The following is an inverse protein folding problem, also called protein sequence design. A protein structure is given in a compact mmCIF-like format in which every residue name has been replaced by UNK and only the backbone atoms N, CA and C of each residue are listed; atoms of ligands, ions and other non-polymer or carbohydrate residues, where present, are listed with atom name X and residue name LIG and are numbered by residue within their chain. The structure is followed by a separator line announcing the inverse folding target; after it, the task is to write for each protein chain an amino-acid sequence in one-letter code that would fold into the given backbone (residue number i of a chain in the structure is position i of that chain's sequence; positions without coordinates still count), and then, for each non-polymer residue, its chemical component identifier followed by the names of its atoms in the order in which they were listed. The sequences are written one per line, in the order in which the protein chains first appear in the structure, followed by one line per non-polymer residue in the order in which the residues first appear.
data_IF_790711322944
#
_entry.id   IF_790711322944
#
_cell.length_a   1.000
_cell.length_b   1.000
_cell.length_c   1.000
_cell.angle_alpha   90.00
_cell.angle_beta   90.00
_cell.angle_gamma   90.00
#
_symmetry.space_group_name_H-M   'P 1'
#
loop_
_entity.id
_entity.type
_entity.pdbx_description
1 polymer ?
#
# COMPACT_ATOMS: atom_id res chain seq x y z
N UNK A 1 -0.38 -26.83 -33.33
CA UNK A 1 -1.17 -28.21 -33.24
C UNK A 1 -2.55 -27.68 -33.43
N UNK A 2 -3.70 -29.40 -33.90
CA UNK A 2 -4.65 -29.18 -34.49
C UNK A 2 -5.33 -29.01 -32.91
N UNK A 3 -4.87 -29.89 -31.77
CA UNK A 3 -5.83 -29.33 -30.29
C UNK A 3 -5.86 -28.33 -29.86
N UNK A 4 -4.33 -27.66 -29.64
CA UNK A 4 -4.55 -25.95 -29.31
C UNK A 4 -5.74 -25.00 -29.92
N UNK A 5 -5.59 -25.76 -31.54
CA UNK A 5 -6.62 -24.90 -32.61
C UNK A 5 -8.16 -25.44 -31.84
N UNK A 6 -8.13 -26.28 -31.69
CA UNK A 6 -9.65 -26.50 -31.42
C UNK A 6 -10.24 -26.34 -29.92
N UNK A 7 -9.34 -26.16 -28.85
CA UNK A 7 -9.63 -25.76 -27.94
C UNK A 7 -9.54 -24.29 -27.22
N UNK A 8 -9.21 -23.26 -28.93
CA UNK A 8 -8.78 -21.58 -28.42
C UNK A 8 -10.51 -21.59 -29.24
N UNK A 9 -11.24 -22.34 -30.06
CA UNK A 9 -12.10 -22.30 -30.97
C UNK A 9 -13.47 -22.26 -29.84
N UNK A 10 -13.23 -23.66 -29.47
CA UNK A 10 -14.49 -24.53 -29.41
C UNK A 10 -14.54 -23.93 -27.40
N UNK A 11 -13.27 -23.90 -26.56
CA UNK A 11 -13.25 -23.91 -24.59
C UNK A 11 -12.11 -23.09 -24.40
N UNK A 12 -11.95 -21.98 -24.40
CA UNK A 12 -10.58 -20.81 -24.67
C UNK A 12 -10.75 -21.25 -23.35
N UNK A 13 -11.70 -21.39 -22.06
CA UNK A 13 -11.54 -21.45 -20.87
C UNK A 13 -10.62 -22.48 -20.22
N UNK A 14 -10.35 -23.54 -21.23
CA UNK A 14 -9.31 -24.95 -20.43
C UNK A 14 -8.19 -24.57 -20.58
N UNK A 15 -8.03 -23.66 -21.37
CA UNK A 15 -6.54 -23.32 -22.08
C UNK A 15 -6.06 -22.09 -20.84
N UNK A 16 -4.94 -22.59 -20.34
CA UNK A 16 -3.36 -21.91 -19.43
C UNK A 16 -3.95 -20.13 -19.62
N UNK A 17 -3.94 -19.61 -18.50
CA UNK A 17 -4.35 -17.92 -18.15
C UNK A 17 -2.97 -17.42 -19.57
N UNK A 18 -1.46 -17.76 -19.38
CA UNK A 18 -0.66 -17.50 -20.84
C UNK A 18 -0.77 -17.55 -22.04
N UNK A 19 -1.60 -19.18 -22.45
CA UNK A 19 -2.15 -18.82 -23.82
C UNK A 19 -3.17 -18.25 -23.76
N UNK A 20 -3.90 -17.96 -23.58
CA UNK A 20 -4.90 -16.96 -23.37
C UNK A 20 -5.15 -15.60 -23.54
N UNK A 21 -4.09 -14.94 -22.60
CA UNK A 21 -3.26 -13.78 -22.37
C UNK A 21 -1.79 -13.85 -22.66
N UNK A 22 -1.19 -13.59 -23.70
CA UNK A 22 -0.17 -14.54 -23.89
C UNK A 22 1.30 -12.82 -23.66
N UNK A 23 0.46 -12.01 -23.23
CA UNK A 23 1.17 -10.72 -22.92
C UNK A 23 2.03 -10.25 -23.78
N UNK A 24 1.77 -10.67 -25.36
CA UNK A 24 2.62 -10.17 -26.47
C UNK A 24 1.62 -8.99 -26.79
N UNK A 25 2.70 -8.05 -27.16
CA UNK A 25 2.31 -6.83 -27.94
C UNK A 25 1.41 -7.44 -29.15
N UNK A 26 0.11 -7.54 -29.79
CA UNK A 26 -0.38 -7.67 -30.65
C UNK A 26 0.07 -7.12 -32.48
N UNK A 27 -0.04 -7.77 -32.57
CA UNK A 27 0.04 -7.23 -34.31
C UNK A 27 -1.19 -6.63 -34.88
N UNK A 28 -0.98 -4.95 -34.77
CA UNK A 28 -1.90 -4.20 -35.45
C UNK A 28 -2.56 -3.47 -33.89
N UNK A 29 -2.16 -3.90 -32.97
CA UNK A 29 -2.91 -2.45 -31.64
C UNK A 29 -1.36 -1.60 -31.82
N UNK A 30 -2.30 -0.68 -32.12
CA UNK A 30 -1.27 1.20 -32.19
C UNK A 30 -1.77 1.66 -30.87
N UNK A 31 -0.55 1.49 -30.39
CA UNK A 31 -0.47 1.66 -28.88
C UNK A 31 -0.28 3.31 -28.85
N UNK A 32 -0.20 3.82 -29.50
CA UNK A 32 -0.31 5.64 -29.66
C UNK A 32 -1.30 6.01 -29.19
N UNK A 33 -2.48 5.57 -29.59
CA UNK A 33 -3.96 5.97 -29.68
C UNK A 33 -3.89 5.98 -28.08
N UNK A 34 -3.50 4.34 -27.13
CA UNK A 34 -4.50 4.57 -25.85
C UNK A 34 -4.07 4.91 -24.83
N UNK A 35 -2.78 5.93 -25.05
CA UNK A 35 -2.16 7.09 -23.89
C UNK A 35 -3.72 7.98 -23.96
N UNK A 36 -4.13 8.41 -25.03
CA UNK A 36 -5.66 9.36 -25.37
C UNK A 36 -6.66 8.67 -24.72
N UNK A 37 -6.88 7.70 -24.73
CA UNK A 37 -8.05 7.01 -24.65
C UNK A 37 -8.44 6.35 -23.33
N UNK A 38 -7.40 6.17 -22.76
CA UNK A 38 -7.42 5.51 -21.16
C UNK A 38 -7.06 6.31 -20.04
N UNK A 39 -7.86 6.61 -19.40
CA UNK A 39 -7.49 7.72 -18.08
C UNK A 39 -6.51 6.88 -17.55
N UNK A 40 -5.87 8.02 -16.83
CA UNK A 40 -4.65 7.52 -15.60
C UNK A 40 -5.36 7.16 -14.46
N UNK A 41 -4.79 6.52 -14.12
CA UNK A 41 -5.18 5.46 -12.67
C UNK A 41 -4.35 6.21 -11.73
N UNK A 42 -3.95 7.38 -11.06
CA UNK A 42 -3.17 7.49 -10.57
C UNK A 42 -3.44 6.79 -9.23
N UNK A 43 -2.62 6.26 -8.10
CA UNK A 43 -2.71 5.60 -7.20
C UNK A 43 -3.96 6.01 -6.17
N UNK A 44 -4.89 5.40 -5.23
CA UNK A 44 -5.41 5.84 -4.27
C UNK A 44 -6.35 4.93 -4.37
N UNK A 45 -7.21 5.39 -3.06
CA UNK A 45 -8.22 4.68 -1.91
C UNK A 45 -9.30 3.72 -3.25
N UNK A 46 -9.65 2.88 -3.13
CA UNK A 46 -11.64 2.34 -3.20
C UNK A 46 -12.65 3.24 -2.97
N UNK A 47 -13.52 3.16 -4.32
CA UNK A 47 -14.98 4.00 -3.41
C UNK A 47 -15.31 2.90 -1.99
N UNK A 48 -15.45 4.03 -1.05
CA UNK A 48 -16.18 3.10 0.32
C UNK A 48 -14.83 2.23 0.85
N UNK A 49 -14.02 2.40 0.79
CA UNK A 49 -12.77 1.88 1.62
C UNK A 49 -12.93 2.67 2.56
N UNK A 50 -12.54 1.86 3.82
CA UNK A 50 -12.86 2.21 5.31
C UNK A 50 -11.47 2.70 5.85
N UNK A 51 -10.23 2.90 5.10
CA UNK A 51 -9.14 3.80 5.42
C UNK A 51 -9.26 5.07 5.41
N UNK A 52 -10.16 5.54 4.25
CA UNK A 52 -10.22 6.98 4.45
C UNK A 52 -11.03 7.54 5.44
N UNK A 53 -11.82 7.25 6.38
CA UNK A 53 -12.09 8.16 7.28
C UNK A 53 -10.94 7.80 8.20
N UNK A 54 -9.90 6.80 8.87
CA UNK A 54 -8.71 6.81 9.82
C UNK A 54 -8.02 8.00 9.39
N UNK A 55 -7.79 8.29 7.78
CA UNK A 55 -6.57 8.97 7.19
C UNK A 55 -7.23 10.94 7.45
N UNK A 56 -8.65 10.93 7.20
CA UNK A 56 -9.30 11.94 7.66
C UNK A 56 -9.29 12.38 8.69
N UNK A 57 -9.63 11.73 9.92
CA UNK A 57 -9.49 11.52 11.81
C UNK A 57 -7.92 12.21 11.72
N UNK A 58 -6.43 11.10 11.26
CA UNK A 58 -5.49 11.91 11.58
C UNK A 58 -4.90 13.35 10.83
N UNK A 59 -5.63 13.51 10.02
CA UNK A 59 -5.06 14.88 9.27
C UNK A 59 -6.01 16.00 10.61
N UNK A 60 -7.46 15.71 11.30
CA UNK A 60 -7.64 16.74 12.14
C UNK A 60 -7.09 16.53 13.67
N UNK A 61 -6.28 15.78 13.61
CA UNK A 61 -5.29 15.49 15.01
C UNK A 61 -3.98 16.37 14.47
N UNK A 62 -3.71 16.64 13.22
CA UNK A 62 -2.37 17.06 12.67
C UNK A 62 -2.55 18.55 13.05
N UNK A 63 -4.34 18.87 12.86
CA UNK A 63 -4.51 20.11 12.94
C UNK A 63 -4.17 20.98 14.33
N UNK A 64 -4.71 19.91 15.28
CA UNK A 64 -4.54 20.24 16.59
C UNK A 64 -3.29 20.24 17.43
N UNK A 65 -2.22 19.10 16.83
CA UNK A 65 -0.94 19.29 17.76
C UNK A 65 -0.42 18.93 16.88
N UNK A 66 -0.47 20.00 15.37
CA UNK A 66 0.94 19.72 14.46
C UNK A 66 1.10 18.68 13.88
N UNK A 67 2.44 18.72 12.92
CA UNK A 67 2.47 17.26 11.91
C UNK A 67 3.09 16.62 13.17
N UNK A 68 2.79 14.92 12.93
CA UNK A 68 3.76 14.05 13.44
C UNK A 68 4.43 13.19 11.98
N UNK A 69 5.72 12.77 13.06
CA UNK A 69 6.44 11.55 12.03
C UNK A 69 5.68 10.03 11.94
N UNK A 70 5.34 10.15 10.63
CA UNK A 70 4.00 8.53 10.24
C UNK A 70 5.27 8.00 9.63
N UNK A 71 5.51 6.95 9.77
CA UNK A 71 5.83 5.82 9.05
C UNK A 71 4.69 4.48 8.24
N UNK A 72 5.19 4.60 7.75
CA UNK A 72 4.07 3.78 6.41
C UNK A 72 4.33 2.84 6.01
N UNK A 73 3.81 1.37 6.38
CA UNK A 73 4.31 0.17 5.99
C UNK A 73 4.05 0.10 3.96
N UNK A 74 4.47 -0.33 3.31
CA UNK A 74 3.50 -1.30 1.62
C UNK A 74 2.44 -2.29 1.91
N UNK A 75 0.91 -0.94 1.84
CA UNK A 75 -0.35 -1.67 1.40
C UNK A 75 -0.82 -0.60 1.33
N UNK A 76 -2.38 -0.73 1.16
CA UNK A 76 -3.53 0.46 0.42
C UNK A 76 -3.40 1.64 1.55
N UNK A 77 -3.16 1.55 2.45
CA UNK A 77 -3.19 2.61 3.38
C UNK A 77 -1.51 3.37 3.34
N UNK A 78 -0.47 3.23 2.20
CA UNK A 78 0.19 3.76 1.84
C UNK A 78 0.15 5.21 0.88
N UNK A 79 -1.32 4.83 0.15
CA UNK A 79 -2.25 6.07 -0.65
C UNK A 79 -1.91 7.32 0.10
N UNK A 80 -2.36 7.26 1.81
CA UNK A 80 -2.59 8.40 2.17
C UNK A 80 -1.12 9.37 2.20
N UNK A 81 0.15 9.38 1.78
CA UNK A 81 0.99 9.72 1.38
C UNK A 81 0.88 11.03 0.54
N UNK A 82 -0.50 10.71 -0.53
CA UNK A 82 -1.00 11.34 -1.34
C UNK A 82 -1.65 12.32 -1.04
N UNK A 83 -2.36 13.40 -1.61
CA UNK A 83 -3.35 13.88 -1.90
C UNK A 83 -4.90 13.56 -2.22
N UNK A 84 -5.34 13.77 -0.77
CA UNK A 84 -5.79 15.03 -0.22
C UNK A 84 -4.97 14.92 1.29
N UNK A 85 -4.66 13.53 1.59
CA UNK A 85 -4.13 13.31 2.87
C UNK A 85 -2.89 14.01 2.90
N UNK A 86 -1.98 13.60 2.41
CA UNK A 86 -0.24 14.09 2.71
C UNK A 86 -0.12 13.39 3.33
N UNK A 87 -0.11 12.24 4.56
CA UNK A 87 -0.26 11.68 5.38
C UNK A 87 1.05 10.79 5.52
N UNK A 88 2.35 10.86 5.99
CA UNK A 88 3.57 10.11 5.16
C UNK A 88 4.92 10.93 5.82
N UNK A 89 5.74 10.51 6.29
CA UNK A 89 7.40 10.28 6.15
C UNK A 89 8.20 9.73 5.70
N UNK A 90 8.35 8.30 6.16
CA UNK A 90 8.68 6.90 5.40
C UNK A 90 8.25 6.01 4.82
N UNK A 91 8.45 5.39 3.93
CA UNK A 91 8.26 4.13 3.54
C UNK A 91 8.88 2.87 3.44
N UNK A 92 7.99 1.76 4.31
CA UNK A 92 8.65 0.71 4.74
C UNK A 92 8.02 -0.54 3.75
N UNK A 93 8.45 -1.85 3.98
CA UNK A 93 8.00 -2.62 3.27
C UNK A 93 7.66 -3.95 4.39
N UNK A 94 6.87 -5.32 4.36
CA UNK A 94 7.48 -6.56 5.61
C UNK A 94 6.92 -6.42 6.89
N UNK A 95 6.40 -5.22 7.38
CA UNK A 95 5.60 -4.55 8.35
C UNK A 95 7.24 -3.94 9.15
N UNK A 96 7.78 -3.21 8.45
CA UNK A 96 8.58 -2.83 9.16
C UNK A 96 8.51 -1.67 9.49
N UNK A 97 7.59 -0.59 9.01
CA UNK A 97 7.10 0.90 9.56
C UNK A 97 7.69 0.98 10.76
N UNK A 98 6.66 0.45 11.66
CA UNK A 98 7.47 0.64 13.05
C UNK A 98 8.40 0.27 14.05
N UNK A 99 9.05 -0.45 13.30
CA UNK A 99 10.84 -1.07 13.67
C UNK A 99 11.55 0.60 13.00
N UNK A 100 11.01 0.88 12.02
CA UNK A 100 11.78 2.23 11.32
C UNK A 100 11.64 3.55 12.14
N UNK A 101 10.24 3.70 13.27
CA UNK A 101 9.93 4.68 13.55
C UNK A 101 10.90 4.57 15.18
N UNK A 102 10.88 3.50 15.57
CA UNK A 102 11.69 3.44 16.93
C UNK A 102 12.91 4.78 17.32
N UNK A 103 13.51 5.09 16.49
CA UNK A 103 14.34 6.00 17.23
C UNK A 103 14.02 7.50 16.84
N UNK A 104 12.33 7.58 17.02
CA UNK A 104 11.88 8.77 17.23
C UNK A 104 11.14 8.49 18.92
N UNK A 105 11.49 7.59 19.40
CA UNK A 105 11.27 6.93 20.77
C UNK A 105 12.08 7.56 21.82
N UNK A 106 12.32 8.95 21.68
CA UNK A 106 13.10 9.75 22.61
C UNK A 106 12.26 10.04 23.89
N UNK A 107 12.97 10.21 25.45
CA UNK A 107 12.20 11.00 26.38
C UNK A 107 12.11 12.46 25.78
N UNK A 108 12.95 12.87 25.37
CA UNK A 108 12.81 14.31 24.61
C UNK A 108 12.26 14.69 23.31
N UNK A 109 11.62 13.52 23.07
CA UNK A 109 10.72 13.51 21.84
C UNK A 109 9.30 14.54 22.01
N UNK A 110 9.29 15.57 21.61
CA UNK A 110 7.72 16.49 21.63
C UNK A 110 6.78 16.08 21.00
N UNK A 111 7.14 14.84 20.47
CA UNK A 111 5.40 14.28 19.82
C UNK A 111 6.20 12.78 19.41
N UNK A 112 4.46 12.05 19.81
CA UNK A 112 4.74 10.93 19.42
C UNK A 112 4.84 10.71 17.51
N UNK A 113 5.79 9.17 17.89
CA UNK A 113 5.78 8.67 16.15
C UNK A 113 4.32 7.60 15.66
N UNK A 114 4.00 8.07 14.74
CA UNK A 114 2.55 6.96 14.05
C UNK A 114 3.04 6.09 13.19
N UNK A 115 2.71 4.97 13.07
CA UNK A 115 3.05 4.08 12.41
C UNK A 115 1.84 3.34 11.56
N UNK A 116 1.62 3.58 10.20
CA UNK A 116 0.59 2.65 9.79
C UNK A 116 1.20 0.94 9.26
N UNK A 117 0.35 -0.16 9.69
CA UNK A 117 0.38 -1.22 8.96
C UNK A 117 -0.88 -1.96 8.64
N UNK A 118 -0.92 -2.34 7.17
CA UNK A 118 -1.65 -3.66 7.17
C UNK A 118 -1.73 -4.97 7.84
N UNK A 119 -2.74 -5.65 7.43
CA UNK A 119 -2.66 -6.55 7.86
C UNK A 119 -1.84 -8.27 7.76
N UNK A 120 -1.19 -8.18 6.06
CA UNK A 120 -0.18 -8.72 5.65
C UNK A 120 1.05 -8.10 6.03
N UNK A 121 1.24 -7.03 6.29
CA UNK A 121 2.65 -6.69 6.91
C UNK A 121 3.03 -6.82 8.59
N UNK A 122 1.68 -6.73 8.84
CA UNK A 122 1.76 -7.33 10.28
C UNK A 122 1.94 -8.86 10.93
N UNK A 123 1.48 -9.53 9.44
CA UNK A 123 1.34 -11.01 10.17
C UNK A 123 3.31 -11.60 9.16
N UNK A 124 3.32 -11.01 8.78
CA UNK A 124 4.65 -10.80 7.63
C UNK A 124 5.94 -10.95 8.84
N UNK A 125 6.25 -9.96 8.90
CA UNK A 125 7.07 -9.51 10.47
C UNK A 125 6.95 -8.48 11.36
N UNK A 126 5.72 -7.69 11.31
CA UNK A 126 5.24 -6.86 11.77
C UNK A 126 4.89 -6.96 13.31
N UNK A 127 4.68 -8.68 13.86
CA UNK A 127 4.32 -8.84 14.47
C UNK A 127 6.12 -8.82 15.78
N UNK A 128 6.48 -9.70 15.19
CA UNK A 128 8.11 -9.91 15.54
C UNK A 128 8.96 -8.44 15.44
N UNK A 129 9.78 -8.17 14.89
CA UNK A 129 10.01 -6.80 14.59
C UNK A 129 9.95 -5.62 14.76
N UNK A 130 8.54 -4.98 14.64
CA UNK A 130 8.03 -4.36 14.51
C UNK A 130 7.11 -3.95 16.65
N UNK A 131 6.59 -4.71 16.28
CA UNK A 131 5.05 -5.00 17.75
C UNK A 131 6.08 -5.51 18.76
N UNK A 132 6.76 -6.10 18.94
CA UNK A 132 7.92 -7.02 19.56
C UNK A 132 8.77 -6.42 19.93
N UNK A 133 9.50 -5.55 19.08
CA UNK A 133 10.41 -4.75 19.56
C UNK A 133 9.83 -3.37 20.53
N UNK A 134 8.68 -2.81 19.67
CA UNK A 134 8.09 -1.71 20.63
C UNK A 134 7.94 -1.87 22.22
N UNK A 135 7.10 -3.17 22.22
CA UNK A 135 7.14 -3.60 23.92
C UNK A 135 8.23 -3.49 24.66
N UNK A 136 9.51 -4.49 24.08
CA UNK A 136 10.46 -4.84 24.72
C UNK A 136 11.05 -3.32 24.91
N UNK A 137 10.63 -2.54 24.35
CA UNK A 137 11.12 -0.76 24.27
C UNK A 137 10.43 0.34 25.08
N UNK A 138 9.52 -0.47 25.68
CA UNK A 138 8.47 0.36 26.26
C UNK A 138 8.12 1.93 25.17
N UNK A 139 7.91 1.46 23.43
CA UNK A 139 7.75 2.43 22.86
C UNK A 139 6.32 3.41 23.09
N UNK A 140 6.36 4.67 23.06
CA UNK A 140 4.89 5.79 23.63
C UNK A 140 4.51 6.44 22.28
N UNK A 141 5.25 5.22 20.99
CA UNK A 141 4.38 5.86 19.85
C UNK A 141 2.91 4.80 19.78
N UNK A 142 2.14 5.46 18.51
CA UNK A 142 1.27 5.10 17.85
C UNK A 142 1.41 4.28 17.01
N UNK A 143 1.00 2.79 17.05
CA UNK A 143 0.85 1.44 16.00
C UNK A 143 -0.22 1.53 15.55
N UNK A 144 -0.57 1.70 14.07
CA UNK A 144 -2.07 1.20 13.94
C UNK A 144 -2.05 0.28 12.72
#
# INVERSE_FOLDING_TARGET
DGIGAFLRAEAPHLLPGEVRAPNKVGDGVDTADLINVVPGRPPGFCIGCPERPIFAATKLVEQELGKHHIASDIGCHLFSIMPPFELGATTMGYGLGPASASAFNSPDAKRRSISFVGDGGFWHNGLTSSIGNAVFNKNDGVIV
#
